data_IF_505981539056
#
_entry.id   IF_505981539056
#
_cell.length_a   1.000
_cell.length_b   1.000
_cell.length_c   1.000
_cell.angle_alpha   90.00
_cell.angle_beta   90.00
_cell.angle_gamma   90.00
#
_symmetry.space_group_name_H-M   'P 1'
#
loop_
_entity.id
_entity.type
_entity.pdbx_description
1 polymer ?
#
# COMPACT_ATOMS: atom_id res chain seq x y z
N UNK A 1 -18.68 38.71 -31.47
CA UNK A 1 -18.63 38.59 -30.01
C UNK A 1 -19.33 37.64 -29.78
N UNK A 2 -20.34 36.80 -30.26
CA UNK A 2 -20.90 35.67 -29.89
C UNK A 2 -19.92 34.53 -29.93
N UNK A 3 -19.68 34.47 -31.32
CA UNK A 3 -19.29 33.32 -32.23
C UNK A 3 -18.02 33.00 -31.30
N UNK A 4 -17.60 34.29 -30.95
CA UNK A 4 -15.71 33.74 -30.36
C UNK A 4 -16.17 33.31 -28.86
N UNK A 5 -16.75 34.02 -28.17
CA UNK A 5 -17.18 33.68 -27.14
C UNK A 5 -17.17 31.79 -26.94
N UNK A 6 -18.49 31.64 -27.92
CA UNK A 6 -18.83 29.94 -27.70
C UNK A 6 -17.51 29.21 -28.19
N UNK A 7 -17.04 29.97 -29.12
CA UNK A 7 -15.04 28.51 -29.47
C UNK A 7 -14.24 29.09 -28.22
N UNK A 8 -14.41 29.92 -27.50
CA UNK A 8 -13.12 29.89 -26.38
C UNK A 8 -14.16 28.90 -25.48
N UNK A 9 -15.15 29.12 -25.16
CA UNK A 9 -15.98 27.94 -24.38
C UNK A 9 -15.76 26.54 -24.37
N UNK A 10 -15.79 26.41 -25.81
CA UNK A 10 -15.35 24.90 -26.27
C UNK A 10 -14.29 24.46 -26.03
N UNK A 11 -13.22 25.66 -26.29
CA UNK A 11 -11.63 25.20 -26.11
C UNK A 11 -11.31 25.06 -24.30
N UNK A 12 -12.17 24.82 -23.46
CA UNK A 12 -12.35 24.53 -22.33
C UNK A 12 -12.26 23.08 -21.77
N UNK A 13 -13.02 23.16 -22.50
CA UNK A 13 -13.84 21.33 -22.46
C UNK A 13 -12.64 20.12 -23.28
N UNK A 14 -11.60 20.57 -24.15
CA UNK A 14 -11.22 19.87 -24.97
C UNK A 14 -9.60 19.31 -23.99
N UNK A 15 -9.77 19.95 -22.71
CA UNK A 15 -8.26 19.13 -21.87
C UNK A 15 -9.12 18.13 -21.22
N UNK A 16 -9.88 17.81 -21.08
CA UNK A 16 -10.74 17.21 -19.90
C UNK A 16 -10.45 15.45 -20.65
N UNK A 17 -10.31 15.37 -22.25
CA UNK A 17 -10.42 13.85 -22.61
C UNK A 17 -9.06 13.60 -22.98
N UNK A 18 -7.43 14.34 -22.33
CA UNK A 18 -6.31 14.06 -22.29
C UNK A 18 -5.75 12.95 -20.99
N UNK A 19 -6.26 12.53 -19.72
CA UNK A 19 -6.02 12.19 -19.07
C UNK A 19 -6.29 10.77 -19.11
N UNK A 20 -4.84 10.31 -19.80
CA UNK A 20 -4.72 8.92 -19.79
C UNK A 20 -4.09 8.20 -18.10
N UNK A 21 -5.55 7.38 -18.03
CA UNK A 21 -4.78 6.68 -16.48
C UNK A 21 -3.95 5.74 -16.48
N UNK A 22 -2.66 5.75 -15.99
CA UNK A 22 -1.50 5.08 -16.20
C UNK A 22 -1.77 3.89 -15.01
N UNK A 23 -1.29 2.90 -14.78
CA UNK A 23 -0.72 1.71 -13.73
C UNK A 23 -0.12 0.73 -13.95
N UNK A 24 0.27 0.26 -12.97
CA UNK A 24 0.96 -0.88 -13.09
C UNK A 24 0.31 -2.24 -13.05
N UNK A 25 1.17 -3.09 -14.54
CA UNK A 25 -0.18 -4.30 -14.60
C UNK A 25 1.51 -5.00 -14.11
N UNK A 26 0.88 -6.34 -13.26
CA UNK A 26 1.52 -7.45 -12.52
C UNK A 26 1.33 -8.62 -13.49
N UNK A 27 2.21 -8.99 -14.56
CA UNK A 27 1.49 -10.43 -15.01
C UNK A 27 2.28 -11.76 -14.60
N UNK A 28 1.22 -12.54 -14.38
CA UNK A 28 1.94 -14.24 -13.87
C UNK A 28 2.57 -14.76 -15.14
N UNK A 29 3.22 -15.13 -16.08
CA UNK A 29 3.53 -15.73 -16.95
C UNK A 29 3.19 -16.95 -17.16
N UNK A 30 3.67 -18.06 -16.02
CA UNK A 30 2.57 -19.16 -15.95
C UNK A 30 1.43 -19.18 -16.17
N UNK A 31 0.43 -19.13 -15.17
CA UNK A 31 -0.79 -18.68 -14.85
C UNK A 31 -1.43 -17.67 -15.18
N UNK A 32 -1.10 -16.48 -16.68
CA UNK A 32 -1.30 -15.45 -17.18
C UNK A 32 -2.29 -15.14 -15.73
N UNK A 33 -2.15 -14.73 -15.52
CA UNK A 33 -2.94 -14.06 -14.14
C UNK A 33 -2.50 -12.65 -13.93
N UNK A 34 -3.58 -10.90 -14.18
CA UNK A 34 -2.86 -9.82 -14.15
C UNK A 34 -3.82 -9.81 -13.06
N UNK A 35 -2.89 -8.83 -12.37
CA UNK A 35 -3.05 -7.91 -11.34
C UNK A 35 -2.55 -6.24 -11.73
N UNK A 36 -3.78 -5.50 -11.80
CA UNK A 36 -3.72 -4.11 -12.20
C UNK A 36 -3.86 -3.37 -11.12
N UNK A 37 -2.71 -2.30 -10.93
CA UNK A 37 -2.64 -1.35 -9.48
C UNK A 37 -2.71 -0.05 -10.30
N UNK A 38 -3.95 0.96 -10.26
CA UNK A 38 -3.68 2.12 -11.10
C UNK A 38 -2.68 3.16 -10.30
N UNK A 39 -2.52 3.94 -10.44
CA UNK A 39 -1.71 5.16 -10.02
C UNK A 39 -1.95 5.96 -8.74
N UNK A 40 -1.46 6.90 -8.54
CA UNK A 40 -2.02 6.97 -6.97
C UNK A 40 -2.68 6.30 -5.93
N UNK A 41 -2.41 4.67 -5.96
CA UNK A 41 -3.19 3.91 -5.10
C UNK A 41 -1.79 3.99 -4.04
N UNK A 42 -1.83 3.78 -2.91
CA UNK A 42 -1.16 3.29 -1.97
C UNK A 42 -0.56 1.70 -1.65
N UNK A 43 0.73 1.33 -1.99
CA UNK A 43 1.51 0.64 -2.10
C UNK A 43 2.88 0.15 -1.10
N UNK A 44 3.79 -0.97 -1.08
CA UNK A 44 4.37 -1.32 -0.10
C UNK A 44 5.86 -1.83 -0.93
N UNK A 45 6.85 -1.01 -1.17
CA UNK A 45 8.17 -1.75 -1.88
C UNK A 45 8.82 -1.78 -1.31
N UNK A 46 9.53 -3.37 -1.54
CA UNK A 46 10.76 -3.63 -1.17
C UNK A 46 11.76 -3.29 -2.40
N UNK A 47 12.95 -2.67 -2.26
CA UNK A 47 14.13 -2.36 -3.54
C UNK A 47 14.61 -4.00 -3.26
N UNK A 48 15.66 -4.27 -4.10
CA UNK A 48 17.10 -5.16 -4.18
C UNK A 48 17.78 -4.59 -3.26
N UNK A 49 18.01 -3.67 -2.81
CA UNK A 49 19.14 -3.20 -1.06
C UNK A 49 18.64 -3.34 -0.46
N UNK A 50 17.40 -3.55 0.00
CA UNK A 50 16.26 -4.57 1.21
C UNK A 50 15.54 -2.92 2.04
N UNK A 51 15.51 -1.77 1.34
CA UNK A 51 14.60 -0.66 2.21
C UNK A 51 13.50 -0.88 1.33
N UNK A 52 12.80 -0.40 2.70
CA UNK A 52 11.06 -0.88 2.36
C UNK A 52 10.62 0.64 2.27
N UNK A 53 9.81 1.26 1.43
CA UNK A 53 9.58 2.31 0.85
C UNK A 53 7.40 2.25 0.84
N UNK A 54 6.82 2.73 1.24
CA UNK A 54 5.51 2.75 1.73
C UNK A 54 4.94 4.07 1.14
N UNK A 55 4.12 4.06 0.53
CA UNK A 55 3.51 5.80 -0.22
C UNK A 55 2.46 5.59 -0.86
N UNK A 56 1.71 6.42 -1.70
CA UNK A 56 1.22 6.38 -2.92
C UNK A 56 2.27 6.72 -3.98
N UNK A 57 2.19 5.99 -5.28
CA UNK A 57 2.86 5.55 -6.17
C UNK A 57 2.15 6.70 -7.35
N UNK A 58 3.40 7.66 -8.10
CA UNK A 58 3.03 8.35 -9.11
C UNK A 58 3.87 7.56 -10.18
N UNK A 59 3.55 7.18 -11.14
CA UNK A 59 4.11 7.30 -12.57
C UNK A 59 5.17 8.18 -13.34
N UNK A 60 6.49 7.98 -13.43
CA UNK A 60 7.40 9.09 -13.69
C UNK A 60 7.74 8.85 -15.22
N UNK A 61 7.98 8.46 -15.37
CA UNK A 61 8.19 7.27 -17.00
C UNK A 61 8.24 6.33 -16.93
N UNK A 62 7.97 5.28 -18.28
CA UNK A 62 8.12 3.77 -18.67
C UNK A 62 8.64 2.79 -18.05
N UNK A 63 9.41 2.93 -17.14
CA UNK A 63 10.31 2.43 -16.09
C UNK A 63 10.65 3.06 -14.42
N UNK A 64 9.87 3.84 -14.15
CA UNK A 64 10.28 4.44 -13.44
C UNK A 64 9.10 4.71 -12.31
N UNK A 65 9.00 4.66 -11.04
CA UNK A 65 7.92 5.21 -10.28
C UNK A 65 8.46 5.97 -9.24
N UNK A 66 7.84 6.80 -8.70
CA UNK A 66 7.69 7.43 -7.66
C UNK A 66 6.49 7.61 -6.52
N UNK A 67 7.52 7.10 -5.25
CA UNK A 67 6.79 6.80 -3.98
C UNK A 67 7.76 7.42 -2.63
N UNK A 68 6.44 8.22 -2.37
CA UNK A 68 6.59 9.05 -1.11
C UNK A 68 8.00 9.98 -1.67
N UNK A 69 7.98 10.30 -2.77
CA UNK A 69 9.22 11.99 -3.33
C UNK A 69 10.32 10.85 -3.69
N UNK A 70 10.37 9.20 -3.46
CA UNK A 70 11.17 8.35 -4.03
C UNK A 70 11.40 8.41 -5.43
N UNK A 71 12.26 8.13 -6.25
CA UNK A 71 12.55 7.80 -7.44
C UNK A 71 12.81 6.08 -7.70
N UNK A 72 11.96 5.13 -8.04
CA UNK A 72 12.22 3.70 -7.83
C UNK A 72 12.63 3.15 -9.40
N UNK A 73 13.13 2.73 -10.13
CA UNK A 73 13.04 1.89 -11.50
C UNK A 73 12.60 1.06 -10.85
N UNK A 74 11.38 -0.08 -12.19
CA UNK A 74 10.83 -1.55 -11.51
C UNK A 74 12.16 -2.11 -11.55
N UNK A 75 12.95 -1.95 -12.09
CA UNK A 75 14.23 -3.47 -12.11
C UNK A 75 14.69 -3.73 -10.67
N UNK A 76 14.62 -2.38 -10.05
CA UNK A 76 14.93 -2.09 -8.41
C UNK A 76 13.82 -2.87 -7.46
N UNK A 77 12.73 -3.35 -7.80
CA UNK A 77 11.77 -3.67 -7.31
C UNK A 77 12.04 -5.08 -6.67
N UNK A 78 12.21 -5.30 -5.61
CA UNK A 78 12.68 -6.75 -5.30
C UNK A 78 10.65 -7.83 -4.82
N UNK A 79 9.93 -6.75 -4.08
CA UNK A 79 8.75 -6.78 -3.61
C UNK A 79 7.51 -5.99 -4.41
N UNK A 80 6.51 -5.87 -4.46
CA UNK A 80 5.53 -4.96 -4.55
C UNK A 80 4.28 -5.38 -3.78
N UNK A 81 3.26 -4.81 -2.86
CA UNK A 81 1.97 -5.23 -2.88
C UNK A 81 1.45 -3.61 -2.30
N UNK A 82 0.10 -4.13 -2.10
CA UNK A 82 -0.81 -2.76 -2.08
C UNK A 82 -1.14 -3.11 -0.33
N UNK A 83 -0.99 -1.61 -0.11
CA UNK A 83 -0.70 -0.89 1.13
C UNK A 83 -2.12 0.02 1.83
N UNK A 84 -3.04 -0.60 1.90
CA UNK A 84 -4.19 0.49 2.24
C UNK A 84 -4.26 1.07 3.52
N UNK A 85 -4.32 2.12 3.86
CA UNK A 85 -4.01 3.36 4.40
C UNK A 85 -4.81 2.33 6.24
N UNK A 86 -5.87 2.04 5.66
CA UNK A 86 -6.95 1.51 6.57
C UNK A 86 -6.12 -0.19 7.48
N UNK A 87 -4.96 -0.85 6.44
CA UNK A 87 -4.91 -2.38 7.17
C UNK A 87 -3.51 -1.85 8.08
N UNK A 88 -2.88 -0.56 7.71
CA UNK A 88 -1.57 0.16 8.15
C UNK A 88 -2.58 0.28 9.53
N UNK A 89 -3.42 0.99 9.76
CA UNK A 89 -3.56 1.57 11.08
C UNK A 89 -4.18 0.79 12.15
N UNK A 90 -4.94 -0.17 11.57
CA UNK A 90 -6.00 -1.09 11.98
C UNK A 90 -4.64 -2.60 12.44
N UNK A 91 -3.65 -2.65 11.95
CA UNK A 91 -2.22 -3.57 12.75
C UNK A 91 -1.27 -2.67 12.69
N UNK A 92 -1.24 -1.88 12.82
CA UNK A 92 -0.34 -1.04 14.18
C UNK A 92 -1.21 -0.43 15.46
N UNK A 93 -1.56 0.87 15.24
CA UNK A 93 -2.50 1.23 16.13
C UNK A 93 -3.34 0.10 17.08
N UNK A 94 -4.31 -0.58 16.73
CA UNK A 94 -5.32 -1.23 17.45
C UNK A 94 -4.73 -2.26 18.08
N UNK A 95 -3.80 -3.13 17.22
CA UNK A 95 -2.67 -4.02 18.19
C UNK A 95 -1.93 -3.56 19.16
N UNK A 96 -1.04 -2.70 18.86
CA UNK A 96 -0.67 -1.87 20.18
C UNK A 96 -1.43 -1.42 20.92
N UNK A 97 -2.16 -0.77 20.81
CA UNK A 97 -3.06 0.31 21.87
C UNK A 97 -3.88 -0.89 22.33
N UNK A 98 -4.40 -1.90 21.95
CA UNK A 98 -5.13 -3.13 22.37
C UNK A 98 -4.51 -3.77 23.38
N UNK A 99 -3.30 -4.40 22.75
CA UNK A 99 -2.17 -5.01 23.61
C UNK A 99 -1.64 -4.08 24.99
N UNK A 100 -1.66 -3.32 24.79
CA UNK A 100 -1.37 -2.09 26.11
C UNK A 100 -2.35 -2.39 27.13
N UNK A 101 -3.62 -2.16 26.25
CA UNK A 101 -5.12 -1.81 27.36
C UNK A 101 -5.03 -3.81 27.88
N UNK A 102 -4.53 -4.48 27.20
CA UNK A 102 -4.86 -6.00 27.58
C UNK A 102 -4.02 -6.37 28.93
N UNK A 103 -2.60 -5.73 28.77
CA UNK A 103 -1.45 -6.03 29.46
C UNK A 103 -1.75 -5.16 30.98
N UNK A 104 -2.27 -3.99 30.74
CA UNK A 104 -2.92 -3.15 31.82
C UNK A 104 -3.75 -3.84 32.76
N UNK A 105 -4.61 -4.31 32.38
CA UNK A 105 -5.68 -5.07 32.46
C UNK A 105 -5.69 -6.33 33.58
N UNK A 106 -4.39 -7.30 32.51
CA UNK A 106 -3.70 -7.88 32.97
C UNK A 106 -3.59 -8.04 34.75
N UNK A 107 -2.91 -7.07 34.78
CA UNK A 107 -1.82 -6.49 35.65
C UNK A 107 -2.82 -6.37 36.96
N UNK A 108 -3.70 -5.66 36.75
CA UNK A 108 -5.19 -4.95 37.53
C UNK A 108 -6.24 -6.10 37.98
N UNK A 109 -6.31 -7.43 36.96
CA UNK A 109 -7.10 -8.58 37.38
C UNK A 109 -6.45 -8.93 38.13
N UNK A 110 -4.90 -8.99 37.99
CA UNK A 110 -3.79 -10.34 38.40
C UNK A 110 -3.42 -9.91 40.01
N UNK A 111 -3.62 -8.48 40.36
CA UNK A 111 -3.30 -7.82 41.60
C UNK A 111 -4.41 -8.00 42.15
N UNK A 112 -5.99 -7.20 42.07
CA UNK A 112 -6.91 -7.26 42.72
C UNK A 112 -8.34 -8.19 42.77
N UNK A 113 -8.30 -8.86 41.74
CA UNK A 113 -9.27 -10.05 41.67
C UNK A 113 -8.72 -11.58 41.83
N UNK A 114 -8.11 -12.01 40.81
CA UNK A 114 -7.41 -13.58 40.68
C UNK A 114 -5.86 -13.16 39.98
N UNK A 115 -4.97 -14.60 40.55
CA UNK A 115 -3.82 -14.10 39.93
C UNK A 115 -3.55 -15.20 38.65
N UNK A 116 -5.08 -15.29 38.06
CA UNK A 116 -4.89 -15.93 36.77
C UNK A 116 -5.01 -14.28 35.69
N UNK A 117 -5.44 -13.45 36.14
CA UNK A 117 -5.28 -12.34 35.36
C UNK A 117 -3.70 -11.97 35.11
N UNK A 118 -3.08 -12.01 35.20
CA UNK A 118 -1.33 -11.88 34.29
C UNK A 118 -1.64 -12.78 33.33
N UNK A 119 -2.01 -13.76 32.70
CA UNK A 119 -1.58 -14.70 31.50
C UNK A 119 -2.49 -14.36 30.62
N UNK A 120 -3.57 -12.81 30.86
CA UNK A 120 -3.53 -11.88 29.77
C UNK A 120 -2.22 -10.90 29.10
N UNK A 121 -1.05 -11.30 29.77
CA UNK A 121 0.40 -10.48 29.66
C UNK A 121 0.67 -11.29 28.28
N UNK A 122 0.40 -12.32 27.80
CA UNK A 122 0.97 -13.02 27.03
C UNK A 122 0.45 -12.81 25.69
N UNK A 123 -1.16 -13.20 25.38
CA UNK A 123 -1.40 -12.63 23.58
C UNK A 123 -1.71 -10.73 24.14
N UNK A 124 -1.31 -9.96 24.81
CA UNK A 124 -0.88 -8.63 25.06
C UNK A 124 0.43 -8.36 24.39
N UNK A 125 1.49 -9.19 24.86
CA UNK A 125 2.83 -9.34 24.24
C UNK A 125 2.73 -9.68 22.82
N UNK A 126 1.63 -10.59 22.47
CA UNK A 126 1.73 -11.08 21.05
C UNK A 126 0.92 -9.54 20.42
N UNK A 127 0.17 -9.44 20.80
CA UNK A 127 -0.69 -7.68 20.02
C UNK A 127 0.74 -6.81 19.99
N UNK A 128 0.90 -6.46 20.73
CA UNK A 128 2.37 -5.38 20.92
C UNK A 128 3.13 -5.50 19.69
N UNK A 129 4.07 -6.79 19.41
CA UNK A 129 4.79 -7.53 18.67
C UNK A 129 4.25 -7.56 17.33
N UNK A 130 3.22 -8.12 17.49
CA UNK A 130 2.06 -7.86 15.51
C UNK A 130 2.07 -6.23 15.02
N UNK A 131 1.81 -5.68 16.26
CA UNK A 131 1.68 -4.11 16.12
C UNK A 131 2.67 -3.56 15.23
N UNK A 132 3.88 -3.87 16.50
CA UNK A 132 5.27 -3.17 15.81
C UNK A 132 5.17 -3.84 14.47
N UNK A 133 5.66 -4.87 14.20
CA UNK A 133 5.46 -5.53 12.70
C UNK A 133 4.63 -5.30 11.43
N UNK A 134 3.47 -4.74 12.11
CA UNK A 134 2.48 -4.14 10.93
C UNK A 134 2.08 -5.25 10.20
N UNK A 135 2.19 -6.09 10.35
CA UNK A 135 1.63 -6.94 8.82
C UNK A 135 0.65 -6.18 7.95
N UNK A 136 0.89 -7.28 6.77
CA UNK A 136 0.07 -6.44 5.70
C UNK A 136 -0.05 -7.55 5.09
N UNK A 137 -1.36 -8.16 4.59
CA UNK A 137 -1.90 -9.44 4.35
C UNK A 137 -2.14 -9.20 3.30
N UNK A 138 -2.25 -8.59 2.16
CA UNK A 138 -1.76 -8.61 0.85
C UNK A 138 -1.01 -9.45 0.45
N UNK A 139 -1.28 -10.15 -1.24
CA UNK A 139 -0.64 -10.38 -1.63
C UNK A 139 0.75 -9.74 -2.08
N UNK A 140 2.06 -10.48 -1.88
CA UNK A 140 3.25 -9.86 -2.25
C UNK A 140 3.33 -10.23 -3.83
N UNK A 141 3.79 -9.50 -4.73
CA UNK A 141 4.28 -9.54 -5.65
C UNK A 141 5.90 -9.67 -5.66
N UNK A 142 6.58 -10.78 -6.16
CA UNK A 142 8.31 -10.71 -6.47
C UNK A 142 8.52 -11.03 -7.82
N UNK A 143 8.84 -9.92 -8.76
CA UNK A 143 9.23 -10.12 -10.18
C UNK A 143 10.80 -10.67 -9.96
N UNK A 144 10.35 -11.89 -10.68
CA UNK A 144 11.22 -12.62 -11.26
C UNK A 144 10.68 -13.67 -12.31
N UNK A 145 11.30 -14.66 -12.71
CA UNK A 145 11.17 -15.72 -13.24
C UNK A 145 10.02 -15.59 -13.81
N UNK A 146 8.62 -15.96 -13.22
CA UNK A 146 7.69 -16.35 -13.67
C UNK A 146 6.30 -14.78 -13.36
N UNK A 147 6.81 -13.67 -12.76
CA UNK A 147 6.66 -12.45 -12.98
C UNK A 147 6.86 -11.26 -13.25
N UNK A 148 6.21 -10.69 -14.28
CA UNK A 148 6.90 -9.34 -14.97
C UNK A 148 5.98 -8.20 -14.23
N UNK A 149 6.54 -6.77 -14.36
CA UNK A 149 6.36 -5.45 -14.09
C UNK A 149 6.13 -4.69 -14.67
N UNK A 150 5.10 -3.75 -15.38
CA UNK A 150 4.97 -3.05 -16.56
C UNK A 150 4.31 -2.21 -16.70
N UNK A 151 4.64 -0.80 -16.77
CA UNK A 151 3.64 0.44 -16.61
C UNK A 151 2.83 0.22 -18.30
N UNK A 152 1.52 0.12 -17.88
CA UNK A 152 0.72 0.54 -18.99
C UNK A 152 -0.40 1.43 -18.90
N UNK A 153 -0.39 2.22 -20.27
CA UNK A 153 -1.83 3.37 -20.28
C UNK A 153 -3.33 2.61 -20.29
N UNK A 154 -4.32 2.78 -19.53
CA UNK A 154 -5.56 2.31 -19.73
C UNK A 154 -6.43 3.26 -20.51
N UNK A 155 -6.42 2.63 -21.36
CA UNK A 155 -7.73 3.58 -22.42
C UNK A 155 -9.14 2.99 -21.76
N UNK A 156 -9.73 4.18 -21.24
CA UNK A 156 -11.31 3.92 -21.02
C UNK A 156 -12.37 3.42 -21.83
#
# INVERSE_FOLDING_TARGET
MKKISLLLFGLLFINLVIAQDQAIKITNQITKKEVVIKENKRIKIKTRNGEKISGRFMIENDNTISVNNHTINLIDIEEIKRNPFLISVLTSGLLIYGGAITAGFGVIIGIFVESTGFLLIIPAAGMIYAGIKSPNFHKKYKPGNNLTIEIISLSD
#
